data_IF_403092723819
#
_entry.id   IF_403092723819
#
_cell.length_a   1.000
_cell.length_b   1.000
_cell.length_c   1.000
_cell.angle_alpha   90.00
_cell.angle_beta   90.00
_cell.angle_gamma   90.00
#
_symmetry.space_group_name_H-M   'P 1'
#
loop_
_entity.id
_entity.type
_entity.pdbx_description
1 polymer ?
#
# COMPACT_ATOMS: atom_id res chain seq x y z
N UNK A 1 5.97 -1.29 -19.52
CA UNK A 1 6.21 0.53 -19.72
C UNK A 1 6.85 0.94 -19.11
N UNK A 2 7.31 2.08 -19.41
CA UNK A 2 8.22 2.76 -18.23
C UNK A 2 7.87 4.07 -17.59
N UNK A 3 7.68 4.45 -16.69
CA UNK A 3 7.57 5.88 -16.16
C UNK A 3 8.52 6.44 -15.64
N UNK A 4 8.79 8.03 -16.20
CA UNK A 4 10.15 8.58 -16.38
C UNK A 4 9.80 9.50 -16.79
N UNK A 5 10.47 10.50 -17.29
CA UNK A 5 10.59 11.58 -18.17
C UNK A 5 12.13 10.88 -19.41
N UNK A 6 11.39 10.65 -20.24
CA UNK A 6 9.58 10.26 -20.58
C UNK A 6 9.44 9.07 -20.29
N UNK A 7 7.69 9.18 -20.27
CA UNK A 7 6.69 8.24 -19.67
C UNK A 7 6.80 7.44 -21.71
N UNK A 8 6.85 5.97 -21.47
CA UNK A 8 6.91 5.28 -22.74
C UNK A 8 5.98 4.13 -22.41
N UNK A 9 5.15 3.96 -23.62
CA UNK A 9 4.59 2.69 -23.80
C UNK A 9 4.65 2.28 -25.53
N UNK A 10 4.67 0.96 -25.34
CA UNK A 10 4.41 0.13 -26.46
C UNK A 10 3.92 0.32 -27.43
N UNK A 11 3.61 0.89 -29.01
CA UNK A 11 2.68 0.96 -30.05
C UNK A 11 1.39 0.23 -29.73
N UNK A 12 1.11 -1.29 -29.68
CA UNK A 12 0.08 -2.04 -29.07
C UNK A 12 -0.87 -1.25 -27.77
N UNK A 13 -0.21 -0.91 -26.86
CA UNK A 13 -0.88 -0.28 -25.65
C UNK A 13 -1.77 0.93 -26.21
N UNK A 14 -0.95 1.18 -27.58
CA UNK A 14 -1.87 3.05 -27.71
C UNK A 14 -3.29 2.87 -27.61
N UNK A 15 -3.98 1.91 -28.34
CA UNK A 15 -5.69 1.88 -29.02
C UNK A 15 -6.30 1.58 -27.69
N UNK A 16 -5.57 0.89 -26.14
CA UNK A 16 -6.02 0.63 -25.21
C UNK A 16 -6.43 1.96 -24.84
N UNK A 17 -5.06 2.43 -24.27
CA UNK A 17 -5.35 4.12 -23.75
C UNK A 17 -6.03 5.33 -23.93
N UNK A 18 -6.76 5.17 -25.39
CA UNK A 18 -7.70 6.07 -25.90
C UNK A 18 -9.07 5.48 -25.99
N UNK A 19 -9.38 4.24 -25.55
CA UNK A 19 -10.42 3.39 -25.47
C UNK A 19 -10.90 3.30 -24.35
N UNK A 20 -12.41 4.57 -24.24
CA UNK A 20 -13.18 4.40 -23.35
C UNK A 20 -13.67 3.12 -22.67
N UNK A 21 -14.27 2.92 -23.84
CA UNK A 21 -14.74 0.84 -23.88
C UNK A 21 -14.00 0.00 -22.98
N UNK A 22 -12.78 0.19 -23.40
CA UNK A 22 -11.94 -0.84 -22.67
C UNK A 22 -11.52 -0.49 -21.30
N UNK A 23 -11.35 0.63 -21.09
CA UNK A 23 -11.01 1.24 -19.72
C UNK A 23 -12.60 0.90 -18.62
N UNK A 24 -13.35 1.04 -19.31
CA UNK A 24 -14.62 1.06 -18.57
C UNK A 24 -14.94 -0.48 -18.50
N UNK A 25 -14.29 -1.58 -19.44
CA UNK A 25 -14.16 -2.98 -19.11
C UNK A 25 -13.66 -3.69 -18.50
N UNK A 26 -12.39 -3.34 -19.10
CA UNK A 26 -11.08 -4.05 -18.37
C UNK A 26 -9.99 -3.40 -17.68
N UNK A 27 -10.15 -2.28 -17.54
CA UNK A 27 -9.52 -1.42 -17.02
C UNK A 27 -8.05 -0.94 -17.86
N UNK A 28 -6.84 -0.61 -17.15
CA UNK A 28 -5.64 -0.30 -17.55
C UNK A 28 -4.42 -0.40 -16.49
N UNK A 29 -4.42 -1.61 -15.72
CA UNK A 29 -3.69 -2.04 -14.67
C UNK A 29 -2.21 -1.76 -14.47
N UNK A 30 -1.35 -2.17 -16.40
CA UNK A 30 -0.06 -1.97 -16.60
C UNK A 30 0.12 -0.14 -16.66
N UNK A 31 -0.67 0.60 -17.37
CA UNK A 31 -0.40 1.52 -17.79
C UNK A 31 -0.45 2.79 -16.47
N UNK A 32 -1.29 2.46 -15.10
CA UNK A 32 -1.57 2.76 -13.96
C UNK A 32 -0.39 2.95 -13.00
N UNK A 33 0.07 1.48 -13.13
CA UNK A 33 0.84 1.04 -12.48
C UNK A 33 2.55 1.83 -12.42
N UNK A 34 2.73 2.16 -14.05
CA UNK A 34 4.08 2.78 -14.12
C UNK A 34 3.81 4.17 -13.65
N UNK A 35 2.58 5.07 -14.27
CA UNK A 35 2.11 6.42 -13.58
C UNK A 35 2.34 6.42 -12.04
N UNK A 36 1.86 5.84 -11.41
CA UNK A 36 2.17 5.20 -10.04
C UNK A 36 3.71 5.25 -9.40
N UNK A 37 4.31 4.77 -10.23
CA UNK A 37 5.98 5.14 -9.70
C UNK A 37 6.25 6.40 -9.55
N UNK A 38 5.61 7.20 -10.84
CA UNK A 38 5.72 9.09 -10.79
C UNK A 38 5.36 9.35 -9.14
N UNK A 39 4.54 8.56 -8.78
CA UNK A 39 3.93 9.78 -7.34
C UNK A 39 4.47 9.26 -6.01
N UNK A 40 5.30 8.15 -6.75
CA UNK A 40 5.75 7.53 -5.16
C UNK A 40 6.86 8.78 -4.64
N UNK A 41 7.02 8.37 -3.44
CA UNK A 41 8.09 9.77 -2.53
C UNK A 41 8.69 8.80 -1.91
N UNK A 42 9.95 9.33 -1.61
CA UNK A 42 11.39 8.88 -0.77
C UNK A 42 10.93 9.02 1.09
N UNK A 43 9.91 9.65 1.27
CA UNK A 43 9.34 10.05 2.83
C UNK A 43 8.58 8.80 3.28
N UNK A 44 7.87 7.63 2.56
CA UNK A 44 7.42 7.00 2.44
C UNK A 44 7.36 5.32 2.24
N UNK A 45 8.39 5.49 1.01
CA UNK A 45 9.06 4.46 0.61
C UNK A 45 9.68 3.57 1.11
N UNK A 46 9.59 2.49 1.37
CA UNK A 46 10.45 1.57 2.02
C UNK A 46 11.78 0.64 1.22
N UNK A 47 12.21 1.20 0.77
CA UNK A 47 13.29 0.78 -0.72
C UNK A 47 14.27 -0.50 0.17
N UNK A 48 14.30 -1.47 -0.66
CA UNK A 48 14.03 -1.93 -2.04
C UNK A 48 12.44 -2.85 -2.05
N UNK A 49 11.86 -2.94 -0.99
CA UNK A 49 10.74 -3.54 -0.32
C UNK A 49 9.74 -2.79 -1.08
N UNK A 50 9.64 -1.75 -1.21
CA UNK A 50 7.84 -1.13 -1.79
C UNK A 50 7.89 -0.23 -3.49
N UNK A 51 9.20 -0.29 -3.81
CA UNK A 51 9.65 0.27 -5.22
C UNK A 51 8.11 -0.56 -6.25
N UNK A 52 8.08 -1.76 -6.19
CA UNK A 52 6.98 -1.74 -6.58
C UNK A 52 5.59 -2.15 -6.45
N UNK A 53 5.42 -2.17 -4.72
CA UNK A 53 4.04 -2.26 -4.10
C UNK A 53 3.49 -0.82 -4.30
N UNK A 54 3.97 0.35 -3.61
CA UNK A 54 3.41 1.30 -3.42
C UNK A 54 2.83 2.22 -4.64
N UNK A 55 3.48 2.02 -5.82
CA UNK A 55 3.01 2.47 -7.23
C UNK A 55 1.84 1.66 -7.49
N UNK A 56 1.21 0.61 -6.76
CA UNK A 56 -0.54 -0.02 -6.91
C UNK A 56 -0.92 0.28 -6.02
N UNK A 57 -0.81 1.49 -5.49
CA UNK A 57 -2.15 1.81 -4.40
C UNK A 57 -2.83 2.99 -5.72
N UNK A 58 -1.80 3.44 -6.57
CA UNK A 58 -3.03 3.76 -7.45
C UNK A 58 -3.54 3.51 -8.62
N UNK A 59 -3.16 2.75 -8.89
CA UNK A 59 -3.45 1.24 -9.51
C UNK A 59 -4.88 0.71 -9.37
N UNK A 60 -4.84 0.61 -8.07
CA UNK A 60 -6.20 -0.07 -7.21
C UNK A 60 -7.09 1.63 -6.72
N UNK A 61 -6.31 2.42 -6.62
CA UNK A 61 -7.07 3.78 -6.24
C UNK A 61 -7.61 3.98 -7.34
N UNK A 62 -7.45 3.99 -8.86
CA UNK A 62 -8.01 4.44 -10.14
C UNK A 62 -8.98 3.08 -10.65
N UNK A 63 -8.92 2.25 -10.51
CA UNK A 63 -9.61 1.35 -10.77
C UNK A 63 -11.18 1.29 -10.30
N UNK A 64 -11.06 1.71 -8.76
CA UNK A 64 -12.23 1.80 -7.80
C UNK A 64 -12.62 3.23 -8.23
N UNK A 65 -11.66 4.20 -7.81
CA UNK A 65 -12.51 5.41 -7.66
C UNK A 65 -12.86 6.31 -9.37
N UNK A 66 -12.26 5.91 -10.24
CA UNK A 66 -12.26 6.62 -11.63
C UNK A 66 -12.76 5.70 -12.54
N UNK A 67 -12.57 4.38 -12.21
CA UNK A 67 -13.02 3.27 -13.56
C UNK A 67 -14.27 2.93 -12.89
N UNK A 68 -14.82 2.43 -12.07
CA UNK A 68 -15.77 1.86 -11.02
C UNK A 68 -15.57 0.72 -11.10
N UNK A 69 -14.72 0.16 -11.02
CA UNK A 69 -13.72 -1.36 -11.31
C UNK A 69 -13.64 -1.92 -10.07
N UNK A 70 -14.35 -2.72 -9.22
CA UNK A 70 -13.75 -3.40 -8.29
C UNK A 70 -12.44 -3.76 -8.12
N UNK A 71 -11.77 -4.01 -7.47
CA UNK A 71 -10.35 -3.72 -7.00
C UNK A 71 -10.19 -5.81 -7.75
N UNK A 72 -10.85 -6.60 -7.19
CA UNK A 72 -10.57 -7.99 -7.47
C UNK A 72 -10.96 -8.21 -8.95
N UNK A 73 -11.44 -7.92 -9.51
CA UNK A 73 -12.15 -7.41 -11.13
C UNK A 73 -10.67 -6.81 -11.61
N UNK A 74 -9.47 -6.12 -10.96
CA UNK A 74 -8.50 -4.92 -11.72
C UNK A 74 -7.49 -5.44 -11.87
N UNK A 75 -7.00 -6.56 -11.06
CA UNK A 75 -5.62 -7.50 -11.57
C UNK A 75 -5.92 -8.87 -10.93
N UNK A 76 -5.86 -9.91 -11.36
CA UNK A 76 -5.82 -11.11 -10.78
C UNK A 76 -5.11 -11.41 -9.69
N UNK A 77 -4.11 -10.55 -9.30
CA UNK A 77 -3.70 -10.95 -7.68
C UNK A 77 -4.43 -9.75 -6.82
N UNK A 78 -5.44 -9.42 -7.29
CA UNK A 78 -6.20 -8.48 -6.56
C UNK A 78 -7.72 -9.57 -5.67
N UNK A 79 -7.68 -10.74 -6.33
CA UNK A 79 -8.76 -11.73 -5.91
C UNK A 79 -8.60 -11.95 -4.27
N UNK A 80 -9.16 -11.73 -3.48
CA UNK A 80 -9.23 -11.83 -2.23
C UNK A 80 -8.87 -13.08 -1.96
N UNK A 81 -8.86 -14.25 -2.25
CA UNK A 81 -8.81 -15.47 -2.16
C UNK A 81 -6.76 -15.26 -2.18
N UNK A 82 -6.04 -14.62 -3.47
CA UNK A 82 -4.75 -14.80 -3.03
C UNK A 82 -4.37 -13.91 -2.34
N UNK A 83 -4.98 -12.32 -2.04
CA UNK A 83 -5.23 -11.80 -0.98
C UNK A 83 -4.81 -12.28 0.36
N UNK A 84 -5.53 -12.97 0.82
CA UNK A 84 -5.40 -13.40 2.31
C UNK A 84 -4.13 -15.16 2.27
N UNK A 85 -4.43 -15.62 0.58
CA UNK A 85 -3.07 -16.36 0.97
C UNK A 85 -1.94 -15.89 1.15
N UNK A 86 -1.69 -14.88 0.33
CA UNK A 86 -0.16 -14.06 0.55
C UNK A 86 -0.40 -13.53 2.03
N UNK A 87 -1.01 -13.06 2.46
CA UNK A 87 -0.80 -12.98 4.10
C UNK A 87 -0.58 -13.93 4.60
N UNK A 88 -1.46 -15.15 5.06
CA UNK A 88 -1.12 -16.43 5.53
C UNK A 88 0.20 -16.98 5.10
N UNK A 89 0.66 -17.07 3.70
CA UNK A 89 1.99 -17.72 3.28
C UNK A 89 3.00 -16.71 4.32
N UNK A 90 3.69 -15.51 3.55
CA UNK A 90 3.99 -14.46 4.78
C UNK A 90 4.17 -15.06 5.85
N UNK A 91 3.03 -15.02 7.08
CA UNK A 91 2.81 -15.23 8.33
C UNK A 91 3.40 -17.08 8.54
N UNK A 92 3.02 -17.43 7.98
CA UNK A 92 3.79 -19.16 8.23
C UNK A 92 5.32 -19.06 7.79
N UNK A 93 5.35 -18.01 6.93
CA UNK A 93 7.00 -17.70 6.68
C UNK A 93 7.73 -17.28 7.68
N UNK A 94 7.16 -17.00 8.98
CA UNK A 94 7.85 -16.26 9.82
C UNK A 94 7.85 -14.53 9.89
N UNK A 95 7.16 -13.85 9.01
CA UNK A 95 6.97 -12.83 9.17
C UNK A 95 8.45 -11.85 8.43
N UNK A 96 9.09 -12.55 7.88
CA UNK A 96 10.50 -11.69 7.83
C UNK A 96 9.93 -10.87 6.34
N UNK A 97 10.80 -9.68 7.21
CA UNK A 97 10.53 -8.25 6.33
C UNK A 97 11.53 -8.25 5.49
N UNK A 98 12.55 -9.00 4.85
CA UNK A 98 13.22 -9.50 3.65
C UNK A 98 12.55 -10.24 2.30
N UNK A 99 11.67 -11.31 2.66
CA UNK A 99 10.56 -10.93 1.75
C UNK A 99 9.30 -10.42 1.67
N UNK A 100 8.77 -9.33 2.73
CA UNK A 100 7.47 -8.36 2.54
C UNK A 100 8.45 -7.36 1.31
N UNK A 101 7.60 -7.59 0.42
CA UNK A 101 7.71 -6.99 -1.06
C UNK A 101 6.73 -7.22 -2.12
N UNK A 102 6.76 -6.35 -2.99
CA UNK A 102 5.91 -6.34 -4.39
C UNK A 102 4.32 -6.80 -3.61
N UNK A 103 3.68 -7.26 -3.83
CA UNK A 103 2.55 -7.97 -3.71
C UNK A 103 1.97 -8.46 -2.49
N UNK A 104 2.96 -8.89 -1.54
CA UNK A 104 3.02 -9.39 0.06
C UNK A 104 2.93 -7.97 0.70
N UNK A 105 3.81 -6.79 0.06
CA UNK A 105 3.93 -5.14 1.18
C UNK A 105 2.72 -4.79 0.61
N UNK A 106 2.22 -4.70 -0.52
CA UNK A 106 0.47 -4.42 -0.71
C UNK A 106 -0.72 -4.56 -0.01
N UNK A 107 -0.57 -5.70 0.13
CA UNK A 107 -1.32 -6.39 1.20
C UNK A 107 -1.59 -5.81 2.63
N UNK A 108 -0.17 -5.32 3.32
CA UNK A 108 -0.21 -4.47 4.35
C UNK A 108 -1.62 -3.46 4.43
N UNK A 109 -1.01 -2.68 3.19
CA UNK A 109 -1.71 -1.10 2.86
C UNK A 109 -3.63 -1.64 2.28
N UNK A 110 -3.28 -2.69 1.93
CA UNK A 110 -4.73 -3.12 1.30
C UNK A 110 -5.53 -3.67 2.60
N UNK A 111 -5.09 -3.89 3.65
CA UNK A 111 -5.76 -4.53 4.94
C UNK A 111 -5.95 -2.99 5.60
N UNK A 112 -5.23 -1.75 5.33
CA UNK A 112 -4.96 -0.61 6.18
C UNK A 112 -6.16 -0.07 5.21
N UNK A 113 -6.36 0.31 3.75
CA UNK A 113 -7.76 0.39 3.16
C UNK A 113 -8.81 -0.22 3.48
N UNK A 114 -8.73 -1.63 3.93
CA UNK A 114 -10.34 -1.96 3.15
C UNK A 114 -11.02 -1.54 5.14
N UNK A 115 -10.44 -1.37 6.25
CA UNK A 115 -10.58 -0.31 7.25
C UNK A 115 -11.09 0.92 7.03
N UNK A 116 -9.81 1.36 6.84
CA UNK A 116 -9.78 2.78 7.15
C UNK A 116 -10.29 3.88 5.74
N UNK A 117 -10.00 3.12 4.49
CA UNK A 117 -10.97 4.13 3.10
C UNK A 117 -9.85 4.68 2.76
N UNK A 118 -9.60 5.07 1.59
CA UNK A 118 -8.83 5.86 0.43
C UNK A 118 -8.49 7.38 1.39
N UNK A 119 -9.61 7.95 1.82
CA UNK A 119 -9.58 9.54 2.32
C UNK A 119 -8.29 9.45 3.79
N UNK A 120 -8.45 7.81 4.44
CA UNK A 120 -7.59 7.80 5.63
C UNK A 120 -5.97 8.41 4.53
N UNK A 121 -5.66 7.29 3.80
CA UNK A 121 -4.41 7.48 2.55
C UNK A 121 -4.68 9.10 1.87
N UNK A 122 -5.12 9.97 1.43
CA UNK A 122 -5.20 10.99 1.32
C UNK A 122 -4.69 11.69 2.38
N UNK A 123 -5.03 11.96 3.68
CA UNK A 123 -4.47 12.25 4.64
C UNK A 123 -3.07 12.19 4.93
N UNK A 124 -3.17 11.35 5.17
CA UNK A 124 -1.43 10.89 5.41
C UNK A 124 -0.45 11.12 4.88
N UNK A 125 -0.69 11.04 3.17
CA UNK A 125 0.25 11.46 2.12
C UNK A 125 0.01 13.04 2.60
N UNK A 126 -1.10 13.49 2.55
CA UNK A 126 -1.17 15.09 2.75
C UNK A 126 -0.27 15.70 3.81
N UNK A 127 -0.06 14.82 5.04
CA UNK A 127 0.83 15.03 6.23
C UNK A 127 2.15 15.00 5.58
N UNK A 128 2.55 13.44 5.02
CA UNK A 128 4.07 14.13 4.56
C UNK A 128 4.73 15.05 4.14
N UNK A 129 3.87 16.06 3.01
CA UNK A 129 4.06 17.11 2.72
C UNK A 129 5.28 18.40 3.54
N UNK A 130 4.27 18.22 5.18
CA UNK A 130 4.55 18.94 6.20
C UNK A 130 5.78 18.36 7.15
N UNK A 131 6.01 17.44 7.22
CA UNK A 131 6.87 16.32 7.92
C UNK A 131 8.12 15.84 7.32
N UNK A 132 9.56 16.16 8.28
CA UNK A 132 10.51 15.95 7.97
C UNK A 132 10.56 14.19 7.77
N UNK A 133 11.33 13.56 6.87
CA UNK A 133 10.40 11.84 7.07
C UNK A 133 12.46 11.09 7.57
N UNK A 134 12.57 10.26 8.37
CA UNK A 134 14.01 9.96 8.53
C UNK A 134 14.26 9.37 6.74
N UNK A 135 15.81 8.99 6.72
CA UNK A 135 16.39 8.45 6.06
C UNK A 135 16.59 7.40 5.65
N UNK A 136 16.84 6.41 6.41
CA UNK A 136 16.61 4.97 6.98
C UNK A 136 15.24 4.25 6.99
N UNK A 137 14.79 3.12 6.78
CA UNK A 137 13.53 2.36 6.74
C UNK A 137 13.12 2.29 7.75
N UNK A 138 13.82 1.96 8.88
CA UNK A 138 13.18 1.77 10.19
C UNK A 138 12.44 2.62 11.17
N UNK A 139 13.05 4.37 11.02
CA UNK A 139 12.74 5.33 11.31
C UNK A 139 11.79 5.69 10.74
N UNK A 140 11.47 5.36 8.77
CA UNK A 140 10.48 6.01 8.11
C UNK A 140 9.20 4.44 8.53
N UNK A 141 9.32 3.79 8.85
CA UNK A 141 8.57 2.45 9.19
C UNK A 141 7.61 3.03 10.64
N UNK A 142 8.45 3.05 11.70
CA UNK A 142 8.31 4.14 12.82
C UNK A 142 7.66 5.33 12.81
N UNK A 143 8.00 6.25 11.93
CA UNK A 143 7.22 7.46 11.58
C UNK A 143 5.78 6.97 10.78
N UNK A 144 5.73 5.84 9.68
CA UNK A 144 4.62 5.57 9.20
C UNK A 144 3.51 5.56 9.80
N UNK A 145 3.57 4.64 11.09
CA UNK A 145 2.71 3.54 12.36
C UNK A 145 2.40 4.85 12.90
N UNK A 146 2.99 5.70 13.31
CA UNK A 146 2.75 7.03 14.43
C UNK A 146 1.46 7.91 13.37
N UNK A 147 1.93 8.28 11.86
CA UNK A 147 1.45 8.77 11.08
C UNK A 147 0.06 8.71 11.30
N UNK A 148 -0.08 7.47 10.35
CA UNK A 148 -1.24 6.75 10.22
C UNK A 148 -2.00 6.66 11.36
N UNK A 149 -1.60 6.12 11.96
CA UNK A 149 -2.61 6.16 13.50
C UNK A 149 -3.00 7.29 14.16
N UNK A 150 -2.41 8.16 14.57
CA UNK A 150 -2.97 9.59 14.51
C UNK A 150 -3.83 10.29 13.58
N UNK A 151 -3.80 9.59 12.25
CA UNK A 151 -4.52 9.95 11.31
C UNK A 151 -6.04 9.56 11.12
N UNK A 152 -5.80 8.45 11.98
CA UNK A 152 -6.94 7.30 12.05
C UNK A 152 -7.71 7.14 13.32
N UNK A 153 -6.50 7.71 14.36
CA UNK A 153 -7.32 7.88 15.46
C UNK A 153 -7.17 6.41 16.15
N UNK A 154 -6.59 5.87 16.02
CA UNK A 154 -6.34 4.06 16.41
C UNK A 154 -4.80 3.37 16.29
N UNK A 155 -4.31 2.77 17.78
CA UNK A 155 -3.42 2.53 17.62
C UNK A 155 -3.03 1.52 16.46
N UNK A 156 -2.03 1.66 15.43
CA UNK A 156 -1.79 0.36 14.54
C UNK A 156 -0.53 -0.12 14.75
N UNK A 157 0.07 -0.15 16.22
CA UNK A 157 1.21 -0.55 16.19
C UNK A 157 1.41 -1.91 16.22
N UNK A 158 0.10 -2.83 16.91
CA UNK A 158 0.04 -4.38 16.99
C UNK A 158 0.21 -4.94 15.11
N UNK A 159 -0.84 -4.41 14.44
CA UNK A 159 -1.12 -4.75 13.09
C UNK A 159 0.30 -4.71 12.65
N UNK A 160 1.26 -3.30 12.60
CA UNK A 160 2.44 -3.45 11.51
C UNK A 160 3.13 -3.97 12.32
N UNK A 161 3.34 -4.49 13.53
CA UNK A 161 3.81 -5.90 14.64
C UNK A 161 3.50 -7.39 13.64
N UNK A 162 2.30 -7.24 13.54
CA UNK A 162 1.94 -8.36 13.09
C UNK A 162 2.74 -8.66 11.32
N UNK A 163 2.95 -7.85 10.31
CA UNK A 163 3.87 -7.52 9.47
C UNK A 163 4.76 -7.95 9.26
N UNK A 164 6.00 -7.84 10.59
CA UNK A 164 7.12 -8.26 10.99
C UNK A 164 7.85 -6.40 10.73
N UNK A 165 7.31 -5.16 10.79
CA UNK A 165 8.02 -3.77 10.91
C UNK A 165 8.59 -4.03 12.25
N UNK A 166 9.79 -3.10 12.02
CA UNK A 166 10.30 -2.85 13.82
C UNK A 166 9.84 -1.75 14.36
N UNK A 167 8.65 -1.79 14.79
CA UNK A 167 7.48 -0.88 15.86
C UNK A 167 8.71 -1.02 16.94
N UNK A 168 9.16 0.42 17.44
CA UNK A 168 10.28 0.50 18.82
C UNK A 168 9.19 0.98 19.65
N UNK A 169 9.80 0.94 20.69
CA UNK A 169 9.19 0.88 22.43
C UNK A 169 8.44 2.13 22.15
N UNK A 170 9.28 3.31 21.98
CA UNK A 170 8.74 4.91 21.82
C UNK A 170 7.28 5.04 21.30
N UNK A 171 7.40 4.49 19.91
CA UNK A 171 6.58 4.62 18.52
C UNK A 171 5.43 3.86 19.22
N UNK A 172 5.31 2.94 20.34
CA UNK A 172 3.78 2.15 20.57
C UNK A 172 3.49 3.37 22.26
N UNK A 173 4.64 3.43 22.94
CA UNK A 173 4.37 4.48 24.21
C UNK A 173 3.33 6.05 23.33
N UNK A 174 3.94 6.23 22.81
CA UNK A 174 3.64 7.66 21.67
C UNK A 174 1.83 7.45 21.43
N UNK A 175 1.71 5.88 20.85
CA UNK A 175 0.68 5.87 20.17
C UNK A 175 -0.40 5.12 21.50
N UNK A 176 -0.17 5.23 22.45
CA UNK A 176 -0.67 4.11 23.82
C UNK A 176 -2.06 4.82 24.20
N UNK A 177 -2.18 6.23 24.02
CA UNK A 177 -3.43 6.98 24.35
C UNK A 177 -4.50 6.82 23.26
N UNK A 178 -4.32 5.50 22.28
CA UNK A 178 -4.96 5.34 21.36
C UNK A 178 -5.76 4.46 21.05
N UNK A 179 -7.28 4.03 20.96
CA UNK A 179 -7.27 2.61 21.09
C UNK A 179 -6.94 1.83 20.14
N UNK A 180 -5.95 0.75 20.83
CA UNK A 180 -5.18 -0.52 20.09
C UNK A 180 -6.50 -0.75 19.24
N UNK A 181 -5.86 -1.46 18.15
CA UNK A 181 -6.29 -1.58 16.81
C UNK A 181 -6.43 -3.55 17.30
N UNK A 182 -7.29 -4.22 18.02
CA UNK A 182 -6.99 -5.49 18.36
C UNK A 182 -7.48 -6.73 17.64
N UNK A 183 -8.66 -5.96 16.87
CA UNK A 183 -8.74 -7.35 15.96
C UNK A 183 -9.00 -6.82 14.48
N UNK A 184 -7.19 -6.60 14.47
CA UNK A 184 -6.84 -6.83 13.01
C UNK A 184 -7.01 -7.76 12.09
N UNK A 185 -6.19 -7.94 11.09
CA UNK A 185 -6.55 -9.25 10.35
C UNK A 185 -5.52 -9.56 10.12
N UNK A 186 -4.55 -9.83 10.73
CA UNK A 186 -3.20 -10.47 10.86
C UNK A 186 -3.04 -11.02 12.15
N UNK A 187 -4.47 -11.23 13.10
CA UNK A 187 -4.48 -11.77 14.31
C UNK A 187 -4.36 -13.15 14.40
N UNK A 188 -5.62 -13.40 13.25
CA UNK A 188 -5.50 -14.78 12.95
C UNK A 188 -4.43 -15.84 12.45
N UNK A 189 -3.45 -14.92 12.10
CA UNK A 189 -2.06 -15.67 11.85
C UNK A 189 -0.98 -15.35 13.03
N UNK A 190 -1.39 -14.74 13.99
CA UNK A 190 -0.54 -14.52 15.39
C UNK A 190 -0.10 -15.91 15.96
#
# INVERSE_FOLDING_TARGET
MHAGYPIMAHKATAAQLVSTAHIRGKGLWGPIHELGHNQQRGCWEFRPNTTECTCNLWSVYVHEEVFGIERGKAHGAMGLEKRNGRAKTYAEGGKKLNTWSMWVALETYMQLQDKFGWDAFKKVFAAYFKISSPKDNNGKMNLYAVTFSQTVEMNLSAFFKSWGWPIDAATEEKLSTLPLWSDHPMVQYG
#
